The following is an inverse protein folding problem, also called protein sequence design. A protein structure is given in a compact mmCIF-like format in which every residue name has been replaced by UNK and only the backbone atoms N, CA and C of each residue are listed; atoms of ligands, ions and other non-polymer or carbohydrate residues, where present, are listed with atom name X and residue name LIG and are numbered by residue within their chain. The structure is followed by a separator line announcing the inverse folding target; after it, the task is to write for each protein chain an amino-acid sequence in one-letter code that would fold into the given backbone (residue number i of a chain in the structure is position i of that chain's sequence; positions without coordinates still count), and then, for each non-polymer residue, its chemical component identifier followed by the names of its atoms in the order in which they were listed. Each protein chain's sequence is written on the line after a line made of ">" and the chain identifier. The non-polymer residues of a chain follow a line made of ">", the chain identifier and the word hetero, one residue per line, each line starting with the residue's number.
data_IF_278536314885
#
_entry.id   IF_278536314885
#
_cell.length_a   1.000
_cell.length_b   1.000
_cell.length_c   1.000
_cell.angle_alpha   90.00
_cell.angle_beta   90.00
_cell.angle_gamma   90.00
#
_symmetry.space_group_name_H-M   'P 1'
#
loop_
_entity.id
_entity.type
_entity.pdbx_description
1 polymer ?
#
# COMPACT_ATOMS: atom_id res chain seq x y z
N UNK A 1 -20.47 -12.70 29.54
CA UNK A 1 -20.59 -11.21 29.27
C UNK A 1 -19.05 -11.62 27.95
N UNK A 2 -19.30 -10.95 26.37
CA UNK A 2 -18.73 -11.19 25.23
C UNK A 2 -17.67 -10.25 25.49
N UNK A 3 -16.19 -10.58 25.44
CA UNK A 3 -15.40 -9.98 24.60
C UNK A 3 -15.37 -11.01 23.42
N UNK A 4 -15.87 -10.73 21.97
CA UNK A 4 -15.51 -11.05 21.15
C UNK A 4 -13.95 -10.72 20.74
N UNK A 5 -13.15 -11.66 21.00
CA UNK A 5 -11.56 -11.35 20.49
C UNK A 5 -11.72 -11.63 18.95
N UNK A 6 -11.38 -10.17 18.92
CA UNK A 6 -11.83 -9.12 17.29
C UNK A 6 -10.74 -10.11 16.90
N UNK A 7 -10.97 -11.46 15.97
CA UNK A 7 -10.31 -11.95 15.26
C UNK A 7 -9.46 -11.57 14.69
N UNK A 8 -8.18 -11.57 14.51
CA UNK A 8 -6.75 -10.37 13.64
C UNK A 8 -7.49 -11.04 12.18
N UNK A 9 -8.37 -10.12 11.96
CA UNK A 9 -8.38 -9.67 10.12
C UNK A 9 -7.16 -9.79 9.67
N UNK A 10 -6.92 -10.76 9.16
CA UNK A 10 -5.18 -10.45 9.00
C UNK A 10 -5.14 -9.74 7.78
N UNK A 11 -4.32 -8.50 8.03
CA UNK A 11 -3.93 -7.65 6.53
C UNK A 11 -3.22 -8.49 5.88
N UNK A 12 -3.27 -8.11 4.91
CA UNK A 12 -2.13 -8.71 3.70
C UNK A 12 -1.88 -7.31 3.31
N UNK A 13 -0.37 -7.27 2.83
CA UNK A 13 0.21 -6.45 2.10
C UNK A 13 0.21 -6.74 0.63
N UNK A 14 -0.29 -5.85 0.28
CA UNK A 14 -0.11 -6.60 -1.39
C UNK A 14 1.19 -4.77 -1.97
N UNK A 15 1.85 -5.17 -2.23
CA UNK A 15 3.32 -4.78 -3.04
C UNK A 15 3.01 -4.45 -4.71
N UNK A 16 2.71 -3.52 -4.88
CA UNK A 16 2.90 -3.24 -6.54
C UNK A 16 3.50 -2.54 -6.83
N UNK A 17 4.40 -3.20 -7.59
CA UNK A 17 6.03 -2.68 -8.34
C UNK A 17 6.37 -3.55 -9.59
N UNK A 18 7.61 -3.04 -9.93
CA UNK A 18 8.15 -3.69 -10.75
C UNK A 18 9.17 -5.01 -10.22
N UNK A 19 8.69 -6.12 -10.38
CA UNK A 19 9.14 -7.52 -10.10
C UNK A 19 10.99 -7.58 -9.72
N UNK A 20 11.75 -7.52 -8.72
CA UNK A 20 13.03 -6.77 -8.31
C UNK A 20 13.62 -7.94 -7.07
N UNK A 21 14.64 -7.94 -7.02
CA UNK A 21 14.91 -8.47 -6.03
C UNK A 21 14.46 -7.14 -4.49
N UNK A 22 15.31 -6.66 -4.66
CA UNK A 22 14.90 -4.91 -3.78
C UNK A 22 13.77 -5.28 -3.68
N UNK A 23 12.73 -5.16 -4.36
CA UNK A 23 11.19 -5.16 -3.92
C UNK A 23 10.66 -6.40 -2.98
N UNK A 24 11.07 -7.42 -3.66
CA UNK A 24 11.31 -8.93 -2.77
C UNK A 24 11.66 -9.23 -1.18
N UNK A 25 13.31 -8.28 -1.02
CA UNK A 25 13.42 -8.23 -0.01
C UNK A 25 12.94 -6.87 0.62
N UNK A 26 12.29 -5.74 0.19
CA UNK A 26 11.23 -4.96 1.19
C UNK A 26 10.30 -5.45 1.74
N UNK A 27 9.53 -6.33 0.32
CA UNK A 27 8.28 -7.01 1.20
C UNK A 27 8.15 -8.53 2.65
N UNK A 28 9.60 -8.37 2.09
CA UNK A 28 9.79 -9.78 3.54
C UNK A 28 10.11 -9.03 4.48
N UNK A 29 10.85 -7.84 4.52
CA UNK A 29 10.83 -7.07 5.48
C UNK A 29 9.51 -6.53 6.29
N UNK A 30 9.14 -5.81 5.72
CA UNK A 30 7.42 -5.34 6.30
C UNK A 30 6.71 -6.59 6.62
N UNK A 31 7.03 -7.56 5.62
CA UNK A 31 6.03 -9.09 6.68
C UNK A 31 6.52 -9.62 7.88
N UNK A 32 7.94 -9.48 8.02
CA UNK A 32 8.39 -9.59 9.45
C UNK A 32 8.55 -7.97 10.18
N UNK A 33 8.72 -7.20 10.08
CA UNK A 33 8.53 -6.45 10.79
C UNK A 33 7.05 -5.95 11.56
N UNK A 34 6.06 -6.05 10.30
CA UNK A 34 4.56 -6.53 10.72
C UNK A 34 3.72 -6.94 11.49
N UNK A 35 4.55 -8.51 11.33
CA UNK A 35 3.87 -9.51 11.68
C UNK A 35 2.78 -10.09 10.83
N UNK A 36 2.77 -9.25 9.15
CA UNK A 36 1.95 -10.12 8.64
C UNK A 36 2.11 -10.92 7.14
N UNK A 37 1.01 -11.45 6.39
CA UNK A 37 1.66 -11.75 5.50
C UNK A 37 1.33 -10.55 3.95
N UNK A 38 1.81 -11.10 3.49
CA UNK A 38 2.01 -9.99 1.98
C UNK A 38 2.68 -10.81 0.28
N UNK A 39 1.68 -10.07 -0.66
CA UNK A 39 2.19 -10.55 -2.02
C UNK A 39 2.88 -9.74 -2.68
N UNK A 40 3.70 -9.78 -3.51
CA UNK A 40 4.06 -8.85 -4.46
C UNK A 40 3.66 -9.38 -5.89
N UNK A 41 2.91 -7.97 -6.24
CA UNK A 41 2.03 -7.51 -7.65
C UNK A 41 3.25 -6.87 -8.64
N UNK A 42 3.21 -7.32 -10.01
CA UNK A 42 3.93 -6.74 -10.80
C UNK A 42 2.72 -5.92 -11.59
N UNK A 43 3.51 -4.41 -11.46
CA UNK A 43 2.69 -3.25 -11.78
C UNK A 43 2.03 -3.11 -12.97
N UNK A 44 2.86 -3.90 -13.69
CA UNK A 44 2.18 -3.85 -15.44
C UNK A 44 0.68 -4.93 -15.38
N UNK A 45 0.81 -6.24 -14.97
CA UNK A 45 -0.51 -7.06 -14.67
C UNK A 45 -1.49 -6.53 -14.14
N UNK A 46 -2.54 -7.25 -14.92
CA UNK A 46 -3.66 -6.16 -15.10
C UNK A 46 -4.05 -7.56 -13.07
N UNK A 47 -5.25 -6.82 -11.88
CA UNK A 47 -5.05 -7.68 -10.63
C UNK A 47 -6.61 -7.13 -10.95
N UNK A 48 -6.93 -8.93 -10.71
CA UNK A 48 -8.37 -9.73 -10.75
C UNK A 48 -9.33 -9.41 -9.48
N UNK A 49 -8.46 -10.01 -8.25
CA UNK A 49 -8.92 -10.06 -6.90
C UNK A 49 -8.09 -9.57 -5.99
N UNK A 50 -9.02 -8.81 -5.14
CA UNK A 50 -8.17 -8.19 -3.85
C UNK A 50 -8.78 -8.35 -2.38
N UNK A 51 -8.00 -9.08 -1.54
CA UNK A 51 -8.75 -9.42 -0.38
C UNK A 51 -9.09 -8.40 0.44
N UNK A 52 -9.76 -8.60 1.04
CA UNK A 52 -11.19 -7.52 2.28
C UNK A 52 -10.16 -6.88 3.20
N UNK A 53 -9.77 -5.70 3.46
CA UNK A 53 -9.22 -5.33 4.04
C UNK A 53 -7.38 -5.08 3.87
N UNK A 54 -7.31 -5.54 2.49
CA UNK A 54 -5.72 -5.41 2.63
C UNK A 54 -5.53 -4.00 2.29
N UNK A 55 -4.06 -3.98 2.22
CA UNK A 55 -3.13 -2.61 2.31
C UNK A 55 -2.32 -3.02 1.04
N UNK A 56 -2.98 -1.77 0.02
CA UNK A 56 -2.13 -1.73 -1.14
C UNK A 56 -1.01 -0.78 -1.10
N UNK A 57 0.23 -1.58 -1.34
CA UNK A 57 1.16 -0.24 -1.41
C UNK A 57 1.91 -0.27 -3.02
N UNK A 58 1.72 0.86 -3.16
CA UNK A 58 1.94 1.46 -4.98
C UNK A 58 3.15 2.03 -4.90
N UNK A 59 4.29 1.60 -5.28
CA UNK A 59 5.19 2.10 -6.14
C UNK A 59 5.32 3.30 -7.32
N UNK A 60 5.45 4.20 -6.83
CA UNK A 60 5.11 5.52 -7.63
C UNK A 60 6.51 6.21 -8.70
N UNK A 61 7.59 5.34 -8.39
CA UNK A 61 8.66 5.61 -9.10
C UNK A 61 8.69 4.61 -10.39
N UNK A 62 8.10 3.59 -9.85
CA UNK A 62 7.93 2.54 -11.28
C UNK A 62 6.58 3.15 -11.82
N UNK A 63 5.59 3.86 -11.63
CA UNK A 63 4.18 4.24 -12.75
C UNK A 63 4.32 5.37 -13.23
N UNK A 64 4.42 5.12 -14.53
CA UNK A 64 4.34 6.01 -15.32
C UNK A 64 2.90 6.16 -15.70
N UNK A 65 2.60 8.02 -16.19
CA UNK A 65 1.15 8.45 -16.09
C UNK A 65 -0.33 7.58 -16.49
N UNK A 66 0.25 6.83 -17.60
CA UNK A 66 -1.16 5.76 -17.79
C UNK A 66 -1.30 4.39 -16.54
N UNK A 67 -0.28 3.75 -15.87
CA UNK A 67 -0.19 3.04 -14.72
C UNK A 67 -0.64 4.12 -13.75
N UNK A 68 -0.99 4.73 -13.36
CA UNK A 68 -1.25 5.78 -12.27
C UNK A 68 -2.75 5.67 -12.39
N UNK A 69 -3.28 6.24 -13.27
CA UNK A 69 -4.91 6.25 -14.15
C UNK A 69 -5.35 5.16 -14.14
N UNK A 70 -4.46 3.65 -14.90
CA UNK A 70 -4.95 2.02 -14.89
C UNK A 70 -5.30 1.96 -13.39
N UNK A 71 -4.20 2.17 -12.08
CA UNK A 71 -4.43 1.69 -11.13
C UNK A 71 -5.37 2.22 -10.28
N UNK A 72 -6.04 3.98 -10.51
CA UNK A 72 -6.72 4.39 -9.79
C UNK A 72 -8.08 4.42 -9.84
N UNK A 73 -8.57 4.11 -11.24
CA UNK A 73 -9.61 3.09 -11.90
C UNK A 73 -9.92 1.94 -11.40
N UNK A 74 -9.04 1.05 -11.62
CA UNK A 74 -8.94 -0.29 -10.84
C UNK A 74 -8.76 -0.65 -9.65
N UNK A 75 -8.79 0.23 -8.82
CA UNK A 75 -8.43 0.78 -7.22
C UNK A 75 -9.78 0.88 -7.07
N UNK A 76 -10.07 1.95 -7.39
CA UNK A 76 -11.83 2.74 -7.47
C UNK A 76 -12.81 1.83 -7.19
N UNK A 77 -12.79 0.84 -8.47
CA UNK A 77 -14.62 -0.64 -8.23
C UNK A 77 -13.94 -1.41 -7.21
N UNK A 78 -13.23 -1.61 -6.23
CA UNK A 78 -13.13 -2.36 -5.32
C UNK A 78 -13.44 -1.71 -3.88
N UNK A 79 -14.45 -2.28 -3.74
CA UNK A 79 -15.28 -2.70 -2.71
C UNK A 79 -15.22 -3.12 -1.03
N UNK A 80 -14.05 -3.90 -1.04
CA UNK A 80 -13.47 -4.34 0.19
C UNK A 80 -12.79 -3.58 0.95
N UNK A 81 -13.34 -2.87 1.50
CA UNK A 81 -12.73 -1.88 2.69
C UNK A 81 -10.92 -1.99 2.26
N UNK A 82 -10.82 -1.80 1.00
CA UNK A 82 -8.81 -1.74 1.00
C UNK A 82 -8.25 -0.36 1.48
N UNK A 83 -6.75 -0.33 1.69
CA UNK A 83 -6.53 0.80 1.98
C UNK A 83 -5.10 0.98 0.99
N UNK A 84 -5.27 2.42 0.51
CA UNK A 84 -4.39 2.33 -0.58
C UNK A 84 -3.19 3.66 -0.39
N UNK A 85 -1.99 3.09 -0.36
CA UNK A 85 -0.73 3.92 0.10
C UNK A 85 0.34 3.93 -1.23
N UNK A 86 0.71 5.44 -1.08
CA UNK A 86 1.69 5.33 -2.11
C UNK A 86 2.99 5.22 -1.63
N UNK A 87 3.85 4.76 -2.09
CA UNK A 87 5.18 4.08 -2.25
C UNK A 87 6.55 5.24 -2.81
N UNK A 88 7.89 5.32 -2.22
CA UNK A 88 8.66 5.93 -3.04
C UNK A 88 8.10 7.12 -4.11
N UNK A 89 7.24 8.17 -3.24
CA UNK A 89 6.41 9.32 -3.97
C UNK A 89 7.97 10.05 -4.35
N UNK A 90 7.68 10.93 -5.66
CA UNK A 90 8.59 12.37 -6.20
C UNK A 90 8.28 13.25 -5.22
N UNK A 91 9.03 13.88 -3.97
CA UNK A 91 8.83 15.18 -3.41
C UNK A 91 8.24 16.46 -4.55
N UNK A 92 8.26 15.84 -5.61
CA UNK A 92 7.57 17.24 -6.29
C UNK A 92 5.94 16.63 -7.14
N UNK A 93 5.40 15.26 -6.41
CA UNK A 93 4.81 15.08 -7.04
C UNK A 93 3.24 16.03 -6.20
N UNK A 94 2.29 16.45 -7.45
CA UNK A 94 1.22 17.25 -6.88
C UNK A 94 0.30 16.60 -5.68
N UNK A 95 0.26 17.24 -4.95
CA UNK A 95 -0.74 17.22 -3.88
C UNK A 95 -2.15 16.80 -4.20
N UNK A 96 -2.54 17.46 -4.99
CA UNK A 96 -3.94 16.87 -5.90
C UNK A 96 -3.75 16.19 -6.59
N UNK A 97 -2.99 15.26 -6.97
CA UNK A 97 -3.21 13.86 -7.55
C UNK A 97 -2.98 13.40 -6.80
N UNK A 98 -2.45 13.46 -5.36
CA UNK A 98 -2.85 12.16 -4.14
C UNK A 98 -4.20 11.84 -4.09
N UNK A 99 -4.94 13.31 -3.92
CA UNK A 99 -6.13 13.15 -3.71
C UNK A 99 -7.14 12.07 -4.62
N UNK A 100 -6.50 12.28 -5.71
CA UNK A 100 -7.43 11.53 -6.54
C UNK A 100 -6.78 9.56 -6.47
N UNK A 101 -6.36 9.30 -5.71
CA UNK A 101 -5.77 7.93 -5.03
C UNK A 101 -6.99 7.49 -4.54
N UNK A 102 -7.85 6.36 -5.12
CA UNK A 102 -9.23 5.66 -3.98
C UNK A 102 -8.64 5.25 -2.84
N UNK A 103 -9.38 5.49 -1.28
CA UNK A 103 -9.01 4.86 -0.16
C UNK A 103 -7.70 5.37 -0.03
N UNK A 104 -7.40 6.19 -0.19
CA UNK A 104 -5.93 7.00 0.08
C UNK A 104 -5.59 7.12 2.05
N UNK A 105 -4.90 6.41 2.25
CA UNK A 105 -4.10 6.31 3.88
C UNK A 105 -2.97 6.57 3.88
N UNK A 106 -2.30 6.64 3.39
CA UNK A 106 -1.27 7.38 3.01
C UNK A 106 -0.10 7.15 2.11
N UNK A 107 0.81 8.05 2.16
CA UNK A 107 2.01 8.99 1.30
C UNK A 107 3.51 8.57 1.83
N UNK A 108 4.58 7.60 1.40
CA UNK A 108 5.82 7.20 1.74
C UNK A 108 6.54 8.51 0.68
N UNK A 109 7.15 9.42 1.07
CA UNK A 109 8.06 9.89 -0.16
C UNK A 109 9.73 9.12 -0.31
N UNK A 110 10.27 9.18 -1.85
CA UNK A 110 11.58 8.58 -2.03
C UNK A 110 12.53 8.74 -1.00
N UNK A 111 12.18 10.13 -0.14
CA UNK A 111 13.45 10.57 0.82
C UNK A 111 13.41 10.00 1.88
N UNK A 112 12.08 9.16 2.79
CA UNK A 112 11.54 8.62 3.33
C UNK A 112 12.84 7.01 4.00
N UNK A 113 13.02 7.19 5.22
CA UNK A 113 13.77 5.64 5.24
C UNK A 113 12.74 4.59 5.81
N UNK A 114 13.23 3.39 5.78
CA UNK A 114 12.85 2.41 6.19
C UNK A 114 12.02 1.74 7.31
N UNK A 115 12.65 2.50 8.87
CA UNK A 115 12.10 2.57 9.71
C UNK A 115 10.52 3.55 9.63
N UNK A 116 10.89 5.04 9.40
CA UNK A 116 9.95 5.54 8.77
C UNK A 116 8.72 4.70 8.41
N UNK A 117 8.83 4.64 7.05
CA UNK A 117 7.75 3.59 6.80
C UNK A 117 7.66 2.28 7.37
N UNK A 118 7.87 1.49 7.82
CA UNK A 118 7.12 0.34 8.80
C UNK A 118 6.75 0.88 10.25
N UNK A 119 6.86 2.21 10.72
CA UNK A 119 5.80 3.11 11.50
C UNK A 119 4.64 3.72 10.88
N UNK A 120 4.81 3.77 9.86
CA UNK A 120 3.60 4.80 9.47
C UNK A 120 2.84 3.60 8.87
N UNK A 121 3.44 2.32 9.02
CA UNK A 121 2.41 0.94 8.04
C UNK A 121 1.68 0.45 9.36
N UNK A 122 2.80 0.19 10.66
CA UNK A 122 2.16 0.44 11.88
C UNK A 122 0.89 1.02 12.21
N UNK A 123 1.23 2.20 12.22
CA UNK A 123 -0.38 3.21 12.43
C UNK A 123 -1.41 2.88 11.71
N UNK A 124 -1.30 2.91 10.38
CA UNK A 124 -2.26 2.37 9.46
C UNK A 124 -3.09 0.95 9.76
N UNK A 125 -1.98 0.15 10.22
CA UNK A 125 -2.41 -1.06 10.74
C UNK A 125 -3.60 -1.21 11.88
N UNK A 126 -3.08 -0.42 13.01
CA UNK A 126 -4.27 0.59 14.26
C UNK A 126 -5.15 1.10 13.96
N UNK A 127 -5.64 1.64 12.16
CA UNK A 127 -6.58 2.45 12.03
C UNK A 127 -6.12 4.07 11.78
N UNK A 128 -5.09 4.45 11.68
CA UNK A 128 -4.45 5.27 11.70
C UNK A 128 -3.88 6.26 9.93
N UNK A 129 -4.16 7.60 9.54
CA UNK A 129 -3.59 7.45 7.61
C UNK A 129 -1.98 8.19 8.44
N UNK A 130 -1.47 8.16 7.41
CA UNK A 130 0.05 8.49 7.24
C UNK A 130 0.03 9.24 5.96
N UNK A 131 0.40 10.65 6.71
CA UNK A 131 0.57 12.01 5.60
C UNK A 131 2.20 12.73 5.64
N UNK A 132 3.26 12.25 5.26
CA UNK A 132 4.56 12.71 5.37
C UNK A 132 4.69 14.67 5.04
#
# INVERSE_FOLDING_TARGET
>A
MFNEVHSSHGHTLLLITKPSLQATALLQHLKQSLAITGKLHNIQRSLEDISAGCIVLMDMMEADKKLIHYWQDNLSRKNNNIKTLLLNTPDDYPYREIENWPHINGVFYATEDQEHVVSGLQGILRGECYFS
#
